data_IF_196221149022
#
_entry.id   IF_196221149022
#
_cell.length_a   1.000
_cell.length_b   1.000
_cell.length_c   1.000
_cell.angle_alpha   90.00
_cell.angle_beta   90.00
_cell.angle_gamma   90.00
#
_symmetry.space_group_name_H-M   'P 1'
#
loop_
_entity.id
_entity.type
_entity.pdbx_description
1 polymer ?
#
# COMPACT_ATOMS: atom_id res chain seq x y z
N UNK A 1 22.78 13.70 -17.72
CA UNK A 1 22.24 13.06 -16.96
C UNK A 1 20.21 13.97 -16.90
N UNK A 2 19.92 12.95 -17.54
CA UNK A 2 18.60 12.99 -17.78
C UNK A 2 17.40 13.71 -17.03
N UNK A 3 16.39 14.63 -17.52
CA UNK A 3 15.24 14.99 -16.33
C UNK A 3 14.71 13.91 -15.67
N UNK A 4 15.02 12.46 -15.36
CA UNK A 4 14.26 11.38 -14.97
C UNK A 4 15.21 11.28 -13.38
N UNK A 5 16.73 12.16 -13.94
CA UNK A 5 16.89 12.01 -12.21
C UNK A 5 16.59 13.07 -10.89
N UNK A 6 15.66 14.04 -12.07
CA UNK A 6 14.37 15.07 -11.14
C UNK A 6 13.47 14.18 -10.08
N UNK A 7 13.02 12.81 -10.63
CA UNK A 7 12.66 12.71 -10.06
C UNK A 7 12.89 11.78 -8.67
N UNK A 8 12.67 12.09 -7.36
CA UNK A 8 12.99 11.78 -6.09
C UNK A 8 13.09 10.05 -6.35
N UNK A 9 14.30 9.56 -5.70
CA UNK A 9 15.15 8.21 -5.62
C UNK A 9 15.44 7.46 -6.63
N UNK A 10 15.03 8.11 -8.12
CA UNK A 10 15.76 7.67 -9.29
C UNK A 10 17.50 7.73 -10.01
N UNK A 11 18.26 6.89 -9.51
CA UNK A 11 19.64 6.69 -9.65
C UNK A 11 20.04 6.22 -11.00
N UNK A 12 21.21 6.70 -11.17
CA UNK A 12 21.44 6.26 -12.72
C UNK A 12 21.01 4.90 -13.14
N UNK A 13 21.02 4.00 -12.54
CA UNK A 13 20.57 2.34 -13.07
C UNK A 13 19.30 2.62 -13.29
N UNK A 14 18.07 3.01 -12.13
CA UNK A 14 17.13 3.09 -12.77
C UNK A 14 16.69 3.74 -14.15
N UNK A 15 17.74 4.98 -14.00
CA UNK A 15 17.12 5.94 -15.46
C UNK A 15 17.48 5.29 -16.41
N UNK A 16 18.89 4.39 -16.35
CA UNK A 16 19.13 3.52 -17.72
C UNK A 16 18.10 2.36 -18.23
N UNK A 17 17.12 1.88 -17.01
CA UNK A 17 16.72 1.12 -17.59
C UNK A 17 15.26 1.63 -17.85
N UNK A 18 14.58 2.25 -17.79
CA UNK A 18 13.62 3.74 -18.08
C UNK A 18 13.75 3.58 -19.35
N UNK A 19 15.05 4.43 -19.58
CA UNK A 19 15.56 4.76 -21.37
C UNK A 19 15.70 3.24 -21.69
N UNK A 20 15.90 2.21 -21.74
CA UNK A 20 15.87 0.78 -22.43
C UNK A 20 14.64 0.07 -22.67
N UNK A 21 13.42 0.60 -22.05
CA UNK A 21 11.98 0.74 -21.84
C UNK A 21 11.52 1.52 -23.19
N UNK A 22 12.54 2.45 -23.30
CA UNK A 22 11.65 3.62 -23.92
C UNK A 22 10.80 4.75 -23.26
N UNK A 23 10.96 4.95 -22.10
CA UNK A 23 10.63 6.24 -21.27
C UNK A 23 12.44 6.98 -21.68
N UNK A 24 12.10 8.02 -21.88
CA UNK A 24 13.19 8.73 -21.88
C UNK A 24 12.96 10.07 -21.64
N UNK A 25 12.01 10.42 -20.99
CA UNK A 25 11.68 11.63 -20.61
C UNK A 25 10.11 11.50 -19.23
N UNK A 26 10.33 12.58 -18.44
CA UNK A 26 9.08 12.59 -17.46
C UNK A 26 7.51 12.82 -18.67
N UNK A 27 7.14 13.39 -19.34
CA UNK A 27 5.77 13.16 -20.18
C UNK A 27 5.93 12.06 -20.57
N UNK A 28 6.96 10.83 -21.03
CA UNK A 28 6.86 9.49 -21.25
C UNK A 28 6.18 8.31 -20.32
N UNK A 29 6.69 8.84 -19.06
CA UNK A 29 5.74 8.49 -18.04
C UNK A 29 4.40 8.67 -17.90
N UNK A 30 4.08 9.77 -17.93
CA UNK A 30 2.70 10.59 -17.76
C UNK A 30 1.46 8.90 -18.04
N UNK A 31 0.72 8.73 -16.82
CA UNK A 31 -0.32 7.61 -17.38
C UNK A 31 0.02 6.79 -17.21
N UNK A 32 1.27 6.04 -17.17
CA UNK A 32 2.35 4.67 -17.11
C UNK A 32 1.59 4.51 -15.42
N UNK A 33 0.72 3.06 -15.08
CA UNK A 33 1.10 2.52 -13.72
C UNK A 33 2.36 1.64 -13.14
N UNK A 34 2.22 1.68 -12.15
CA UNK A 34 3.92 1.26 -12.16
C UNK A 34 3.96 -0.34 -11.86
N UNK A 35 2.54 -1.32 -12.08
CA UNK A 35 2.48 -2.33 -12.40
C UNK A 35 2.98 -2.40 -13.98
N UNK A 36 2.15 -2.13 -14.83
CA UNK A 36 2.54 -1.69 -16.15
C UNK A 36 4.55 -1.19 -16.45
N UNK A 37 5.01 -0.40 -15.52
CA UNK A 37 6.35 -0.22 -15.78
C UNK A 37 7.33 -1.53 -15.03
N UNK A 38 6.84 -2.16 -14.01
CA UNK A 38 7.70 -3.73 -13.26
C UNK A 38 7.18 -4.22 -14.34
N UNK A 39 6.37 -4.83 -15.18
CA UNK A 39 6.09 -5.87 -15.97
C UNK A 39 6.70 -5.46 -17.02
N UNK A 40 6.58 -4.56 -17.63
CA UNK A 40 7.62 -4.01 -18.54
C UNK A 40 9.05 -4.43 -18.26
N UNK A 41 9.85 -3.88 -17.13
CA UNK A 41 11.43 -4.21 -17.07
C UNK A 41 11.46 -5.64 -16.86
N UNK A 42 10.67 -6.42 -16.05
CA UNK A 42 10.40 -7.68 -15.84
C UNK A 42 10.98 -8.76 -17.12
N UNK A 43 10.04 -8.07 -18.00
CA UNK A 43 9.79 -8.33 -19.00
C UNK A 43 11.40 -8.52 -19.82
N UNK A 44 11.77 -7.12 -19.96
CA UNK A 44 13.03 -7.06 -20.49
C UNK A 44 14.04 -7.66 -19.75
N UNK A 45 14.08 -7.53 -18.58
CA UNK A 45 15.34 -8.49 -17.96
C UNK A 45 15.14 -10.67 -17.87
N UNK A 46 14.00 -10.29 -18.39
CA UNK A 46 13.75 -11.77 -18.08
C UNK A 46 13.36 -12.56 -17.06
N UNK A 47 13.39 -12.21 -16.13
CA UNK A 47 13.39 -12.55 -14.67
C UNK A 47 12.29 -11.78 -13.99
N UNK A 48 12.03 -12.25 -12.55
CA UNK A 48 11.16 -11.30 -11.77
C UNK A 48 11.94 -10.45 -10.71
N UNK A 49 12.16 -9.00 -10.76
CA UNK A 49 12.40 -8.22 -10.25
C UNK A 49 12.29 -8.18 -9.06
N UNK A 50 12.84 -8.13 -7.82
CA UNK A 50 12.57 -7.73 -6.39
C UNK A 50 11.70 -6.37 -6.22
N UNK A 51 11.07 -6.42 -5.55
CA UNK A 51 9.50 -6.09 -5.59
C UNK A 51 9.88 -4.19 -4.87
N UNK A 52 11.23 -4.19 -4.56
CA UNK A 52 11.53 -3.07 -4.13
C UNK A 52 11.69 -2.22 -5.18
N UNK A 53 12.28 -2.34 -6.73
CA UNK A 53 11.73 -1.89 -7.95
C UNK A 53 10.50 -1.32 -7.93
N UNK A 54 9.26 -2.30 -7.63
CA UNK A 54 7.87 -2.16 -8.06
C UNK A 54 7.45 -0.89 -6.98
N UNK A 55 8.25 -0.87 -6.03
CA UNK A 55 7.24 0.53 -4.87
C UNK A 55 8.04 1.73 -5.23
N UNK A 56 9.74 1.68 -6.02
CA UNK A 56 9.99 2.58 -6.86
C UNK A 56 9.27 3.25 -7.43
N UNK A 57 8.78 2.22 -8.75
CA UNK A 57 7.78 2.55 -9.46
C UNK A 57 6.61 3.83 -9.32
N UNK A 58 6.35 2.64 -8.15
CA UNK A 58 4.73 3.32 -7.43
C UNK A 58 4.92 4.85 -6.67
N UNK A 59 6.32 4.98 -6.39
CA UNK A 59 6.89 6.54 -6.12
C UNK A 59 6.40 7.27 -7.74
N UNK A 60 7.46 7.15 -8.48
CA UNK A 60 7.48 7.53 -9.89
C UNK A 60 5.77 7.97 -10.28
N UNK A 61 4.87 7.05 -10.12
CA UNK A 61 3.84 7.28 -10.95
C UNK A 61 2.83 8.52 -9.91
N UNK A 62 3.12 8.07 -8.37
CA UNK A 62 2.75 9.43 -8.06
C UNK A 62 3.20 10.38 -8.28
N UNK A 63 4.55 10.83 -7.91
CA UNK A 63 5.07 11.76 -8.30
C UNK A 63 4.63 12.48 -10.06
N UNK A 64 4.63 11.71 -11.19
CA UNK A 64 4.82 12.23 -12.41
C UNK A 64 3.20 12.63 -12.76
N UNK A 65 2.53 12.16 -12.00
CA UNK A 65 1.13 12.36 -12.05
C UNK A 65 0.74 13.46 -10.84
N UNK A 66 1.33 13.67 -10.38
CA UNK A 66 0.87 14.99 -8.96
C UNK A 66 1.50 16.01 -9.57
N UNK A 67 0.59 17.53 -9.44
CA UNK A 67 1.26 18.85 -9.80
C UNK A 67 2.14 19.69 -8.65
N UNK A 68 1.64 18.89 -7.31
CA UNK A 68 3.03 19.57 -6.39
C UNK A 68 3.06 18.33 -5.28
N UNK A 69 4.00 17.50 -5.91
CA UNK A 69 3.96 16.20 -4.67
C UNK A 69 4.40 15.85 -3.73
N UNK A 70 3.83 15.94 -2.19
CA UNK A 70 4.27 15.46 -0.69
C UNK A 70 5.80 14.88 -0.85
N UNK A 71 6.84 15.39 -0.52
CA UNK A 71 7.67 14.56 -0.49
C UNK A 71 8.11 13.82 0.74
N UNK A 72 6.74 14.05 1.54
CA UNK A 72 6.96 11.97 2.16
C UNK A 72 6.39 10.86 1.21
N UNK A 73 5.51 11.66 0.34
CA UNK A 73 4.79 10.43 -0.59
C UNK A 73 5.96 10.46 -1.82
N UNK A 74 6.80 10.64 -2.08
CA UNK A 74 8.22 10.80 -2.88
C UNK A 74 8.77 9.82 -2.87
N UNK A 75 8.89 9.17 -1.21
CA UNK A 75 9.62 8.11 -0.96
C UNK A 75 9.23 6.51 -1.05
N UNK A 76 9.98 6.18 -1.88
CA UNK A 76 9.80 4.28 -2.54
C UNK A 76 9.10 3.83 -1.20
N UNK A 77 9.63 3.78 -0.31
CA UNK A 77 9.01 2.71 0.61
C UNK A 77 7.96 3.13 1.29
N UNK A 78 7.14 4.76 0.86
CA UNK A 78 5.46 4.68 1.34
C UNK A 78 4.60 3.60 0.72
N UNK A 79 5.02 3.11 -0.58
CA UNK A 79 4.19 2.42 -1.30
C UNK A 79 4.94 1.19 -1.50
N UNK A 80 5.19 0.76 -0.20
CA UNK A 80 5.25 -0.93 -0.14
C UNK A 80 4.44 -1.60 0.34
N UNK A 81 3.74 -2.96 -0.28
CA UNK A 81 2.77 -3.45 0.07
C UNK A 81 1.91 -3.65 1.32
N UNK A 82 2.59 -3.37 2.28
CA UNK A 82 1.82 -3.41 3.71
C UNK A 82 0.67 -2.43 3.79
N UNK A 83 1.26 -1.19 3.06
CA UNK A 83 0.31 -0.09 2.89
C UNK A 83 -0.11 0.54 1.87
N UNK A 84 -0.18 -0.18 0.60
CA UNK A 84 -0.83 -0.12 -0.62
C UNK A 84 -1.95 -0.81 -0.68
N UNK A 85 -1.66 -2.07 0.02
CA UNK A 85 -2.44 -3.08 0.05
C UNK A 85 -3.55 -2.73 1.45
N UNK A 86 -4.79 -3.63 1.13
CA UNK A 86 -6.05 -3.90 2.52
C UNK A 86 -5.22 -4.28 3.80
N UNK A 87 -5.06 -3.51 4.38
CA UNK A 87 -4.97 -4.31 6.08
C UNK A 87 -5.73 -5.08 6.68
N UNK A 88 -5.89 -5.65 7.35
CA UNK A 88 -6.82 -6.38 8.17
C UNK A 88 -8.12 -6.37 8.07
N UNK A 89 -8.41 -5.01 8.25
CA UNK A 89 -9.50 -4.21 8.72
C UNK A 89 -10.10 -4.05 7.08
N UNK A 90 -9.76 -3.78 5.99
CA UNK A 90 -9.70 -3.24 4.86
C UNK A 90 -9.50 -2.00 4.57
N UNK A 91 -8.57 -0.84 5.61
CA UNK A 91 -8.25 0.18 5.38
C UNK A 91 -6.91 -0.02 4.87
N UNK A 92 -6.27 0.84 3.73
CA UNK A 92 -5.36 1.39 3.07
C UNK A 92 -4.39 2.29 3.69
N UNK A 93 -3.29 2.07 3.87
CA UNK A 93 -2.68 3.11 4.85
C UNK A 93 -2.44 4.52 3.95
N UNK A 94 -1.66 3.87 2.94
CA UNK A 94 -1.24 4.97 2.18
C UNK A 94 -2.44 6.39 1.88
N UNK A 95 -3.61 5.87 2.05
CA UNK A 95 -4.77 6.52 1.88
C UNK A 95 -5.19 6.99 3.02
N UNK A 96 -4.90 6.78 4.67
CA UNK A 96 -5.02 7.10 5.70
C UNK A 96 -4.09 8.34 5.97
N UNK A 97 -5.24 9.44 6.77
CA UNK A 97 -4.42 10.64 7.48
C UNK A 97 -3.36 10.25 8.32
N UNK A 98 -3.34 9.37 9.37
CA UNK A 98 -2.35 9.32 10.42
C UNK A 98 -1.42 8.33 9.90
N UNK A 99 -1.29 8.06 8.79
CA UNK A 99 0.06 7.52 8.01
C UNK A 99 1.04 8.56 7.36
N UNK A 100 2.36 8.36 7.64
CA UNK A 100 3.10 7.28 8.51
C UNK A 100 3.26 8.20 10.14
N UNK A 101 3.18 8.83 10.35
CA UNK A 101 3.51 9.91 11.17
C UNK A 101 2.77 9.78 12.34
N UNK A 102 1.76 9.48 12.48
CA UNK A 102 0.95 8.90 13.85
C UNK A 102 0.72 7.32 14.12
N UNK A 103 0.90 7.02 12.66
CA UNK A 103 0.56 5.26 12.34
C UNK A 103 1.57 5.01 11.65
N UNK A 104 2.24 4.16 12.29
CA UNK A 104 3.64 2.96 11.12
C UNK A 104 2.79 1.88 10.12
N UNK A 105 1.66 1.63 10.08
CA UNK A 105 0.78 1.05 9.85
C UNK A 105 0.88 -0.51 9.91
N UNK A 106 -0.47 -0.97 10.42
CA UNK A 106 -0.93 -2.13 11.29
C UNK A 106 0.27 -3.45 10.90
N UNK A 107 1.01 -3.67 9.94
CA UNK A 107 1.64 -4.97 9.78
C UNK A 107 2.83 -4.52 10.73
N UNK A 108 3.68 -3.17 10.39
CA UNK A 108 4.56 -2.75 10.86
C UNK A 108 4.44 -2.75 12.32
N UNK A 109 3.29 -2.31 12.65
CA UNK A 109 3.37 -2.17 14.39
C UNK A 109 2.57 -2.60 15.20
N UNK A 110 2.62 -3.86 14.44
CA UNK A 110 1.92 -5.22 15.27
C UNK A 110 0.48 -5.12 15.26
N UNK A 111 -0.68 -4.41 14.95
CA UNK A 111 -1.64 -3.69 15.42
C UNK A 111 -1.54 -2.72 16.24
N UNK A 112 -0.74 -2.04 17.08
CA UNK A 112 -0.52 -0.89 17.84
C UNK A 112 -1.05 0.32 17.53
N UNK A 113 -2.09 0.24 16.91
CA UNK A 113 -2.53 1.98 16.50
C UNK A 113 -3.18 2.64 16.86
N UNK A 114 -2.67 4.07 16.87
CA UNK A 114 -2.94 4.95 16.86
C UNK A 114 -4.25 5.38 18.15
N UNK A 115 -5.20 4.85 17.47
CA UNK A 115 -6.96 4.80 18.39
C UNK A 115 -6.97 4.10 19.65
N UNK A 116 -6.42 3.05 19.80
CA UNK A 116 -6.79 2.19 20.96
C UNK A 116 -6.57 3.16 22.33
N UNK A 117 -6.13 4.00 22.39
CA UNK A 117 -6.91 4.93 23.22
C UNK A 117 -8.11 4.83 23.43
N UNK A 118 -8.57 4.77 22.39
CA UNK A 118 -10.09 4.87 22.42
C UNK A 118 -11.05 3.77 23.21
N UNK A 119 -10.12 2.74 22.96
CA UNK A 119 -11.12 1.21 23.03
C UNK A 119 -10.28 0.33 24.51
N UNK A 120 -9.55 0.87 24.75
CA UNK A 120 -8.65 1.03 25.92
C UNK A 120 -7.80 -0.44 25.42
N UNK A 121 -7.76 -1.47 24.18
CA UNK A 121 -6.96 -2.54 24.19
C UNK A 121 -5.66 -2.41 23.67
N UNK A 122 -4.83 -3.32 23.96
CA UNK A 122 -3.59 -2.97 23.86
C UNK A 122 -2.95 -3.65 22.63
N UNK A 123 -3.70 -4.10 21.43
CA UNK A 123 -4.01 -4.55 20.33
C UNK A 123 -5.01 -4.32 19.58
N UNK A 124 -5.00 -3.96 18.62
CA UNK A 124 -6.30 -4.36 17.31
C UNK A 124 -7.05 -5.62 17.40
N UNK A 125 -7.82 -6.15 17.72
CA UNK A 125 -8.51 -7.02 17.89
C UNK A 125 -8.90 -7.87 16.94
N UNK A 126 -9.12 -6.79 15.21
CA UNK A 126 -8.92 -7.13 14.05
C UNK A 126 -7.73 -7.95 13.89
N UNK A 127 -6.79 -7.19 13.96
CA UNK A 127 -4.94 -7.05 13.46
C UNK A 127 -4.70 -8.49 14.32
N UNK A 128 -5.05 -8.88 15.89
CA UNK A 128 -4.88 -10.10 16.35
C UNK A 128 -5.51 -11.28 16.04
N UNK A 129 -6.72 -11.22 15.54
CA UNK A 129 -7.67 -12.21 14.80
C UNK A 129 -7.00 -12.62 13.90
N UNK A 130 -6.83 -11.85 12.71
CA UNK A 130 -5.84 -12.31 11.46
C UNK A 130 -5.07 -12.93 12.08
N UNK A 131 -4.17 -12.65 12.80
CA UNK A 131 -2.80 -12.99 13.04
C UNK A 131 -2.99 -14.66 13.45
N UNK A 132 -3.92 -14.43 14.46
CA UNK A 132 -4.15 -16.02 15.56
C UNK A 132 -4.77 -16.90 14.40
N UNK A 133 -5.36 -16.55 13.49
CA UNK A 133 -5.75 -17.57 12.29
C UNK A 133 -5.32 -17.47 11.19
N UNK A 134 -4.02 -16.97 11.04
CA UNK A 134 -3.21 -16.92 9.76
C UNK A 134 -3.61 -16.45 8.38
N UNK A 135 -4.63 -15.67 8.81
CA UNK A 135 -5.23 -14.88 7.62
C UNK A 135 -4.29 -13.59 7.65
N UNK A 136 -4.71 -12.95 5.94
CA UNK A 136 -4.02 -11.85 5.27
C UNK A 136 -4.90 -10.63 5.92
N UNK A 137 -6.23 -10.97 5.70
CA UNK A 137 -7.31 -10.08 6.33
C UNK A 137 -8.91 -10.72 6.65
N UNK A 138 -9.45 -9.89 6.95
CA UNK A 138 -10.90 -10.30 6.82
C UNK A 138 -11.58 -10.94 5.79
N UNK A 139 -11.27 -10.99 4.46
CA UNK A 139 -12.06 -10.71 3.36
C UNK A 139 -12.60 -12.16 3.22
N UNK A 140 -12.23 -13.16 3.44
CA UNK A 140 -12.45 -14.92 3.74
C UNK A 140 -13.69 -15.10 4.58
N UNK A 141 -13.35 -14.33 5.91
CA UNK A 141 -14.46 -14.48 7.19
C UNK A 141 -15.84 -14.50 7.03
N UNK A 142 -16.77 -15.45 6.85
CA UNK A 142 -18.10 -15.72 6.84
C UNK A 142 -18.81 -14.32 7.54
N UNK A 143 -18.33 -14.33 8.74
CA UNK A 143 -19.24 -12.75 9.51
C UNK A 143 -18.16 -11.88 8.78
N UNK A 144 -17.91 -10.94 7.67
CA UNK A 144 -17.73 -9.57 7.59
C UNK A 144 -18.70 -8.98 7.28
N UNK A 145 -19.23 -7.93 7.80
CA UNK A 145 -18.49 -7.15 8.77
C UNK A 145 -18.59 -7.70 10.18
N UNK A 146 -18.02 -8.14 11.36
CA UNK A 146 -17.77 -9.23 12.21
C UNK A 146 -17.96 -7.99 13.89
N UNK A 147 -18.46 -8.32 14.85
CA UNK A 147 -18.66 -7.71 15.75
C UNK A 147 -17.53 -6.99 16.10
N UNK A 148 -15.93 -7.01 15.65
CA UNK A 148 -15.25 -5.75 15.55
C UNK A 148 -14.01 -5.10 15.03
N UNK A 149 -15.82 -4.74 13.94
CA UNK A 149 -15.71 -3.62 13.15
C UNK A 149 -16.24 -2.79 14.07
N UNK A 150 -15.65 -1.58 14.60
CA UNK A 150 -16.40 -0.37 15.72
C UNK A 150 -16.19 0.81 15.15
N UNK A 151 -17.47 1.82 15.25
CA UNK A 151 -17.73 2.98 14.93
C UNK A 151 -15.80 3.99 15.59
N UNK A 152 -15.93 4.80 14.59
CA UNK A 152 -14.54 5.88 14.88
C UNK A 152 -15.44 7.01 15.54
N UNK A 153 -15.23 7.48 16.96
CA UNK A 153 -16.62 8.63 17.55
C UNK A 153 -15.86 10.14 17.34
N UNK A 154 -14.81 9.91 16.49
CA UNK A 154 -14.42 11.21 16.17
C UNK A 154 -14.99 11.59 14.41
N UNK A 155 -15.57 10.87 14.09
CA UNK A 155 -16.49 10.65 12.47
C UNK A 155 -17.92 10.64 12.82
N UNK A 156 -19.10 11.39 11.29
CA UNK A 156 -20.44 11.28 11.54
C UNK A 156 -20.55 9.54 11.71
N UNK A 157 -22.02 9.17 11.62
CA UNK A 157 -22.26 7.56 11.56
C UNK A 157 -22.05 7.60 10.02
N UNK A 158 -22.92 8.47 9.09
CA UNK A 158 -22.75 8.44 7.88
C UNK A 158 -20.96 8.36 6.84
N UNK A 159 -20.13 9.20 7.56
CA UNK A 159 -18.82 8.71 7.55
C UNK A 159 -18.32 7.42 8.09
N UNK A 160 -18.86 6.97 9.17
CA UNK A 160 -18.27 5.60 9.32
C UNK A 160 -18.83 4.33 8.61
N UNK A 161 -20.30 4.58 8.02
CA UNK A 161 -20.86 3.68 7.22
C UNK A 161 -20.03 3.60 6.06
N UNK A 162 -19.64 5.11 5.42
CA UNK A 162 -19.38 5.29 4.21
C UNK A 162 -17.79 4.39 4.51
N UNK A 163 -17.28 4.77 5.02
CA UNK A 163 -15.80 3.94 5.40
C UNK A 163 -15.51 2.70 6.11
N UNK A 164 -16.50 2.13 6.51
CA UNK A 164 -17.15 0.79 6.84
C UNK A 164 -17.40 0.36 4.83
N UNK A 165 -18.40 0.59 4.36
CA UNK A 165 -18.37 -0.05 3.23
C UNK A 165 -16.99 -0.23 2.19
N UNK A 166 -16.68 1.09 2.01
CA UNK A 166 -14.85 1.06 1.53
C UNK A 166 -14.41 0.24 1.73
N UNK A 167 -14.02 -0.09 3.05
CA UNK A 167 -13.39 -1.67 3.91
C UNK A 167 -13.38 -2.53 3.44
N UNK A 168 -14.93 -3.00 3.30
CA UNK A 168 -15.47 -4.36 3.34
C UNK A 168 -15.49 -4.71 1.77
N UNK A 169 -16.13 -3.62 0.56
CA UNK A 169 -15.68 -3.83 -0.62
C UNK A 169 -14.42 -3.98 -0.79
N UNK A 170 -13.21 -3.58 -0.46
CA UNK A 170 -11.74 -4.31 -0.56
C UNK A 170 -11.37 -5.56 0.09
N UNK A 171 -12.25 -5.69 1.28
CA UNK A 171 -11.82 -6.82 1.57
C UNK A 171 -12.39 -8.13 0.90
N UNK A 172 -14.02 -7.88 0.28
CA UNK A 172 -14.16 -8.93 -0.68
C UNK A 172 -13.42 -9.02 -1.88
N UNK A 173 -12.97 -7.62 -2.13
CA UNK A 173 -12.32 -8.47 -3.52
C UNK A 173 -11.13 -8.59 -3.63
N UNK A 174 -10.31 -8.83 -2.30
CA UNK A 174 -8.83 -8.90 -2.33
C UNK A 174 -9.02 -10.94 -2.20
N UNK A 175 -9.89 -11.42 -1.92
CA UNK A 175 -10.22 -13.00 -1.51
C UNK A 175 -9.96 -13.50 -3.08
N UNK A 176 -10.39 -13.30 -4.09
CA UNK A 176 -9.69 -13.26 -5.77
C UNK A 176 -8.56 -13.25 -6.09
N UNK A 177 -7.79 -12.77 -5.29
CA UNK A 177 -6.63 -12.01 -5.71
C UNK A 177 -5.44 -12.99 -5.08
N UNK A 178 -5.69 -14.40 -4.60
CA UNK A 178 -4.89 -14.67 -3.83
C UNK A 178 -3.18 -15.03 -4.50
N UNK A 179 -2.29 -14.29 -4.36
CA UNK A 179 -1.08 -14.70 -4.29
C UNK A 179 -0.27 -14.77 -3.10
N UNK A 180 0.27 -16.13 -3.06
CA UNK A 180 0.56 -17.00 -1.81
C UNK A 180 1.50 -16.46 -1.24
N UNK A 181 0.94 -15.37 0.13
CA UNK A 181 1.43 -14.66 0.89
C UNK A 181 2.82 -15.75 2.21
N UNK A 182 1.99 -16.84 2.21
CA UNK A 182 3.08 -18.00 2.72
C UNK A 182 4.81 -17.74 2.75
N UNK A 183 5.35 -17.39 2.42
CA UNK A 183 6.88 -17.44 1.90
C UNK A 183 7.75 -15.57 2.35
N UNK A 184 6.51 -14.76 3.14
CA UNK A 184 7.36 -14.04 4.27
C UNK A 184 7.98 -14.44 5.04
N UNK A 185 9.03 -14.65 4.96
CA UNK A 185 9.49 -14.71 6.62
C UNK A 185 10.02 -13.17 6.19
N UNK A 186 9.65 -12.59 7.62
CA UNK A 186 9.71 -11.38 8.72
C UNK A 186 11.56 -11.64 9.10
N UNK A 187 12.25 -11.20 8.10
CA UNK A 187 14.08 -11.51 8.50
C UNK A 187 14.14 -9.53 8.21
#
# INVERSE_FOLDING_TARGET
>A
MSELRTIPNIGACTEQDLILMGYTTIASLRGKSAEELYAEECRLRGCTLDRCQLYLYRAVEYFVNTGNPDPMKCKWWFWKDDFVEPSPCGAVCVKCASFPLECGGCRKIKGKVFWLRYTGDDVCRIYDCCRTKRKKNCGDCPDLPCGYFVKDPTVSDEQNEANLCKMVERLRADVGNNINYANRTDE
#
